data_IF_982858371349
#
_entry.id   IF_982858371349
#
_cell.length_a   1.000
_cell.length_b   1.000
_cell.length_c   1.000
_cell.angle_alpha   90.00
_cell.angle_beta   90.00
_cell.angle_gamma   90.00
#
_symmetry.space_group_name_H-M   'P 1'
#
loop_
_entity.id
_entity.type
_entity.pdbx_description
1 polymer ?
#
# COMPACT_ATOMS: atom_id res chain seq x y z
N UNK A 1 -22.97 -18.78 -27.02
CA UNK A 1 -22.13 -17.31 -25.87
C UNK A 1 -23.19 -17.35 -24.71
N UNK A 2 -22.66 -17.41 -23.69
CA UNK A 2 -23.94 -17.31 -22.35
C UNK A 2 -22.39 -17.55 -21.69
N UNK A 3 -21.61 -16.44 -21.24
CA UNK A 3 -21.75 -15.38 -20.12
C UNK A 3 -22.14 -15.61 -19.36
N UNK A 4 -21.40 -16.25 -18.00
CA UNK A 4 -21.56 -15.52 -16.47
C UNK A 4 -22.49 -16.90 -15.30
N UNK A 5 -21.49 -17.29 -14.88
CA UNK A 5 -22.37 -17.32 -13.21
C UNK A 5 -20.78 -18.50 -12.93
N UNK A 6 -20.08 -18.14 -11.83
CA UNK A 6 -19.99 -17.32 -10.58
C UNK A 6 -18.42 -17.29 -10.40
N UNK A 7 -17.55 -15.85 -10.52
CA UNK A 7 -17.95 -14.81 -9.72
C UNK A 7 -17.48 -13.34 -10.17
N UNK A 8 -18.68 -12.98 -11.00
CA UNK A 8 -18.37 -11.59 -11.52
C UNK A 8 -18.23 -10.53 -10.39
N UNK A 9 -18.85 -10.96 -9.25
CA UNK A 9 -19.51 -10.33 -8.04
C UNK A 9 -17.63 -10.40 -7.18
N UNK A 10 -16.84 -11.14 -7.76
CA UNK A 10 -15.45 -10.98 -7.29
C UNK A 10 -14.43 -10.20 -8.00
N UNK A 11 -14.78 -10.53 -8.87
CA UNK A 11 -13.91 -9.37 -10.24
C UNK A 11 -14.50 -7.77 -9.84
N UNK A 12 -15.20 -7.88 -9.88
CA UNK A 12 -15.72 -6.21 -9.45
C UNK A 12 -15.39 -6.24 -7.89
N UNK A 13 -15.83 -6.80 -6.98
CA UNK A 13 -15.36 -6.39 -5.22
C UNK A 13 -13.44 -6.13 -5.61
N UNK A 14 -13.18 -7.24 -6.53
CA UNK A 14 -11.28 -6.77 -6.59
C UNK A 14 -11.00 -5.36 -7.32
N UNK A 15 -12.02 -4.72 -8.22
CA UNK A 15 -12.01 -3.93 -8.99
C UNK A 15 -12.14 -2.55 -8.10
N UNK A 16 -13.60 -2.88 -7.44
CA UNK A 16 -13.68 -2.08 -6.39
C UNK A 16 -12.94 -1.80 -5.23
N UNK A 17 -11.72 -2.87 -4.51
CA UNK A 17 -11.24 -2.96 -3.14
C UNK A 17 -10.11 -2.22 -4.12
N UNK A 18 -9.53 -2.51 -5.85
CA UNK A 18 -8.15 -1.74 -5.72
C UNK A 18 -8.49 -0.12 -5.91
N UNK A 19 -9.65 0.00 -6.36
CA UNK A 19 -10.03 1.66 -6.80
C UNK A 19 -10.21 2.05 -5.40
N UNK A 20 -10.81 1.67 -4.44
CA UNK A 20 -10.83 2.10 -3.11
C UNK A 20 -9.49 2.04 -2.56
N UNK A 21 -8.85 1.44 -2.13
CA UNK A 21 -7.03 1.50 -1.68
C UNK A 21 -6.84 2.61 -2.82
N UNK A 22 -6.71 2.94 -4.08
CA UNK A 22 -6.05 4.14 -5.10
C UNK A 22 -6.43 5.40 -4.55
N UNK A 23 -7.92 5.35 -4.36
CA UNK A 23 -8.36 6.54 -4.12
C UNK A 23 -8.39 6.83 -2.25
N UNK A 24 -7.92 5.94 -1.53
CA UNK A 24 -7.50 6.75 -0.10
C UNK A 24 -6.40 6.71 0.10
N UNK A 25 -5.48 6.39 -0.87
CA UNK A 25 -4.02 6.69 -0.97
C UNK A 25 -4.02 8.18 -1.49
N UNK A 26 -4.98 8.06 -2.67
CA UNK A 26 -4.77 9.36 -3.24
C UNK A 26 -5.29 10.83 -2.21
N UNK A 27 -6.32 10.25 -1.39
CA UNK A 27 -6.82 11.19 -0.60
C UNK A 27 -5.76 11.72 0.89
N UNK A 28 -5.27 10.55 1.19
CA UNK A 28 -4.27 10.62 2.28
C UNK A 28 -3.08 11.29 1.86
N UNK A 29 -2.28 11.28 0.40
CA UNK A 29 -1.28 11.95 -0.05
C UNK A 29 -1.81 13.22 -0.19
N UNK A 30 -2.91 13.48 -0.75
CA UNK A 30 -3.34 15.19 -0.99
C UNK A 30 -3.70 15.53 0.60
N UNK A 31 -3.78 15.07 1.72
CA UNK A 31 -4.21 15.52 2.89
C UNK A 31 -3.07 15.64 4.15
N UNK A 32 -1.56 14.92 3.36
CA UNK A 32 -0.61 15.36 3.90
C UNK A 32 0.09 16.68 3.31
N UNK A 33 0.24 16.63 2.30
CA UNK A 33 0.67 17.91 1.26
C UNK A 33 0.05 18.79 1.88
N UNK A 34 -1.25 18.72 1.90
CA UNK A 34 -1.72 20.32 2.61
C UNK A 34 -1.92 20.46 4.45
N UNK A 35 -1.69 19.68 4.71
CA UNK A 35 -0.81 19.90 6.17
C UNK A 35 0.95 20.47 6.23
N UNK A 36 1.56 19.39 5.65
CA UNK A 36 2.87 20.07 5.21
C UNK A 36 2.91 21.65 4.92
N UNK A 37 1.74 22.16 3.66
CA UNK A 37 2.10 23.77 3.17
C UNK A 37 1.07 24.27 4.07
N UNK A 38 0.15 24.13 5.20
CA UNK A 38 0.05 24.46 5.99
C UNK A 38 0.96 25.07 7.45
N UNK A 39 1.75 24.07 7.44
CA UNK A 39 2.70 24.38 8.03
C UNK A 39 3.99 25.55 7.56
N UNK A 40 3.98 25.07 6.88
CA UNK A 40 4.95 25.75 5.97
C UNK A 40 4.37 27.40 6.03
N UNK A 41 3.20 27.80 5.85
CA UNK A 41 3.00 28.89 5.78
C UNK A 41 3.33 30.00 7.36
N UNK A 42 3.95 28.65 8.19
CA UNK A 42 4.42 29.76 9.12
C UNK A 42 6.18 29.93 9.10
N UNK A 43 6.34 29.91 7.63
CA UNK A 43 7.91 30.15 7.26
C UNK A 43 8.40 31.39 7.51
N UNK A 44 7.34 32.60 6.64
CA UNK A 44 7.04 34.04 6.36
C UNK A 44 7.79 34.58 7.89
N UNK A 45 6.94 34.34 8.82
CA UNK A 45 7.37 35.25 9.79
C UNK A 45 9.08 34.38 10.39
N UNK A 46 9.64 33.53 10.23
CA UNK A 46 11.00 32.85 10.58
C UNK A 46 11.85 34.20 9.64
N UNK A 47 11.66 34.08 8.23
CA UNK A 47 12.38 34.26 7.00
C UNK A 47 12.61 35.88 7.53
N UNK A 48 11.52 37.08 7.70
CA UNK A 48 11.30 38.18 8.37
C UNK A 48 12.04 38.66 9.61
N UNK A 49 12.17 37.67 10.55
CA UNK A 49 12.58 38.00 11.98
C UNK A 49 14.63 37.72 11.49
N UNK A 50 14.55 36.35 10.74
CA UNK A 50 15.93 36.44 10.27
C UNK A 50 16.48 37.56 9.31
N UNK A 51 15.66 38.18 8.04
CA UNK A 51 16.11 39.19 7.27
C UNK A 51 16.35 40.38 8.33
N UNK A 52 15.24 40.23 9.44
CA UNK A 52 15.43 42.10 10.74
C UNK A 52 16.65 41.92 11.35
N UNK A 53 17.18 40.89 12.03
CA UNK A 53 18.33 40.26 12.74
C UNK A 53 19.79 40.72 12.06
N UNK A 54 19.38 40.45 10.67
CA UNK A 54 20.80 40.23 9.75
C UNK A 54 20.60 42.30 9.80
N UNK A 55 19.70 42.65 9.10
CA UNK A 55 19.72 44.07 8.60
C UNK A 55 20.43 45.06 10.55
N UNK A 56 19.95 44.94 11.01
CA UNK A 56 20.11 45.83 12.88
C UNK A 56 21.09 45.32 12.58
N UNK A 57 21.60 43.89 12.83
CA UNK A 57 23.54 43.79 13.36
C UNK A 57 24.63 44.38 11.93
N UNK A 58 23.88 44.27 10.79
CA UNK A 58 24.65 45.18 9.83
C UNK A 58 24.80 46.48 10.17
N UNK A 59 23.90 47.01 10.03
CA UNK A 59 23.20 48.59 10.89
C UNK A 59 23.88 49.25 12.09
N UNK A 60 23.99 48.20 13.20
CA UNK A 60 25.22 48.30 14.25
C UNK A 60 26.17 48.09 14.51
N UNK A 61 26.81 47.52 13.74
CA UNK A 61 28.30 46.94 13.45
C UNK A 61 28.58 47.97 12.41
N UNK A 62 27.99 48.67 11.91
CA UNK A 62 28.36 50.00 11.08
C UNK A 62 28.80 50.88 12.03
N UNK A 63 27.65 51.04 12.80
CA UNK A 63 27.36 52.39 13.89
C UNK A 63 28.80 51.94 14.78
N UNK A 64 28.83 51.06 15.09
CA UNK A 64 30.43 50.81 16.02
C UNK A 64 31.66 50.82 15.71
N UNK A 65 31.64 50.52 14.18
CA UNK A 65 32.79 51.01 13.35
C UNK A 65 33.14 52.50 13.11
N UNK A 66 32.03 52.95 13.00
CA UNK A 66 32.29 54.70 12.75
C UNK A 66 32.34 55.06 14.31
N UNK A 67 31.91 55.01 15.26
CA UNK A 67 32.08 55.51 16.41
C UNK A 67 33.69 54.95 16.77
N UNK A 68 33.79 54.01 17.12
CA UNK A 68 35.32 53.27 17.28
C UNK A 68 36.56 53.72 16.50
N UNK A 69 35.91 54.73 15.18
CA UNK A 69 37.07 55.92 14.94
C UNK A 69 37.92 56.65 15.42
N UNK A 70 36.60 56.97 16.72
CA UNK A 70 37.24 58.64 17.75
C UNK A 70 38.09 58.72 18.14
N UNK A 71 39.23 59.17 18.19
CA UNK A 71 40.22 59.29 19.54
C UNK A 71 39.63 59.49 20.72
N UNK A 72 40.37 58.68 22.18
CA UNK A 72 40.03 59.04 23.57
C UNK A 72 38.76 58.80 23.71
N UNK A 73 37.68 58.44 22.99
CA UNK A 73 37.01 57.97 23.14
C UNK A 73 35.56 56.56 22.77
N UNK A 74 36.39 56.40 21.60
CA UNK A 74 35.87 55.55 20.85
C UNK A 74 35.55 53.55 21.03
N UNK A 75 35.89 53.61 22.24
CA UNK A 75 35.78 52.18 22.64
C UNK A 75 34.94 52.13 23.69
N UNK A 76 34.32 53.25 24.22
CA UNK A 76 33.60 53.55 25.20
C UNK A 76 32.29 53.74 24.92
N UNK A 77 32.51 54.62 23.87
CA UNK A 77 31.08 54.27 22.96
C UNK A 77 30.14 53.58 21.83
N UNK A 78 31.68 52.66 21.26
CA UNK A 78 31.41 51.29 20.40
C UNK A 78 30.31 50.68 21.21
N UNK A 79 31.29 50.29 22.56
CA UNK A 79 30.91 48.72 23.09
C UNK A 79 29.11 48.60 23.28
N UNK A 80 28.43 49.54 22.99
CA UNK A 80 26.88 49.01 23.58
C UNK A 80 26.30 49.24 21.79
N UNK A 81 26.75 49.62 20.88
CA UNK A 81 26.05 49.17 19.46
C UNK A 81 27.23 47.74 19.41
N UNK A 82 28.22 47.21 19.55
CA UNK A 82 28.61 46.10 19.19
C UNK A 82 27.51 45.19 20.00
N UNK A 83 27.06 45.70 21.67
CA UNK A 83 26.61 44.39 22.02
C UNK A 83 25.01 43.89 21.91
N UNK A 84 24.56 45.72 21.35
CA UNK A 84 23.31 45.25 20.39
C UNK A 84 23.57 44.64 19.10
N UNK A 85 24.65 44.90 18.52
CA UNK A 85 24.77 43.57 17.34
C UNK A 85 24.76 42.11 17.34
N UNK A 86 25.55 41.77 18.25
CA UNK A 86 25.48 40.75 19.05
C UNK A 86 23.70 40.03 19.46
N UNK A 87 23.28 41.30 20.13
CA UNK A 87 21.79 40.56 20.10
C UNK A 87 21.40 40.30 19.15
N UNK A 88 21.33 41.38 17.52
CA UNK A 88 20.79 41.02 16.50
C UNK A 88 20.51 39.93 15.92
N UNK A 89 22.68 39.69 16.08
CA UNK A 89 23.02 38.39 15.52
C UNK A 89 22.27 37.36 16.42
N UNK A 90 21.94 37.06 17.43
CA UNK A 90 21.09 35.86 18.19
C UNK A 90 19.94 36.05 17.51
N UNK A 91 18.96 37.16 17.29
CA UNK A 91 17.63 37.48 16.68
C UNK A 91 17.66 36.68 15.10
N UNK A 92 18.85 36.61 14.67
CA UNK A 92 18.84 36.71 13.02
C UNK A 92 19.42 35.02 13.16
N UNK A 93 19.50 34.07 14.23
CA UNK A 93 19.95 33.09 14.47
C UNK A 93 18.46 32.21 14.58
N UNK A 94 17.73 32.95 16.20
CA UNK A 94 16.43 32.03 16.08
C UNK A 94 15.44 32.25 15.12
N UNK A 95 15.62 33.36 14.09
CA UNK A 95 15.07 32.88 12.80
C UNK A 95 15.21 31.98 11.96
N UNK A 96 16.49 31.55 11.76
CA UNK A 96 17.10 30.58 11.47
C UNK A 96 16.47 29.20 12.12
N UNK A 97 17.02 28.90 13.03
CA UNK A 97 16.38 28.12 14.07
C UNK A 97 15.16 27.59 13.30
N UNK A 98 14.04 28.60 13.37
CA UNK A 98 12.73 28.45 13.57
C UNK A 98 12.68 27.99 12.39
N UNK A 99 12.63 28.61 11.33
CA UNK A 99 13.18 27.75 9.80
C UNK A 99 13.21 26.85 9.88
N UNK A 100 14.22 26.40 10.17
CA UNK A 100 14.64 24.84 10.03
C UNK A 100 13.12 23.99 10.54
N UNK A 101 13.00 24.46 11.74
CA UNK A 101 12.50 23.97 12.57
C UNK A 101 11.13 23.52 11.82
N UNK A 102 10.20 24.63 11.60
CA UNK A 102 9.06 24.74 11.01
C UNK A 102 9.25 23.97 9.31
N UNK A 103 10.48 23.93 8.53
CA UNK A 103 10.25 22.76 7.64
C UNK A 103 10.82 21.27 7.52
N UNK A 104 11.63 21.10 9.02
CA UNK A 104 11.48 19.62 9.22
C UNK A 104 10.18 19.04 10.15
N UNK A 105 9.14 19.80 11.08
CA UNK A 105 7.88 19.79 11.30
C UNK A 105 6.94 19.81 10.21
N UNK A 106 6.90 20.55 9.03
CA UNK A 106 6.03 20.20 7.79
C UNK A 106 6.75 19.11 7.27
N UNK A 107 7.60 18.29 7.32
CA UNK A 107 8.00 17.38 6.34
C UNK A 107 7.58 16.18 7.32
N UNK A 108 7.79 16.12 8.53
CA UNK A 108 7.60 14.71 9.00
C UNK A 108 6.24 14.59 9.92
N UNK A 109 5.49 15.91 10.20
CA UNK A 109 3.80 16.04 10.00
C UNK A 109 3.31 15.57 8.78
N UNK A 110 3.62 16.31 7.90
CA UNK A 110 3.16 15.54 6.38
C UNK A 110 3.19 14.56 6.03
N UNK A 111 4.24 13.26 6.18
CA UNK A 111 4.68 12.60 5.53
C UNK A 111 3.86 11.45 6.89
N UNK A 112 3.99 11.65 8.11
CA UNK A 112 3.39 10.94 9.17
C UNK A 112 1.65 11.08 8.66
N UNK A 113 1.23 11.50 8.33
CA UNK A 113 -0.52 11.86 7.82
C UNK A 113 -0.84 11.45 6.93
N UNK A 114 0.61 11.76 5.98
CA UNK A 114 -0.23 10.40 4.69
C UNK A 114 0.63 8.66 4.94
N UNK A 115 1.17 8.66 5.58
CA UNK A 115 2.13 7.39 5.30
C UNK A 115 1.31 6.25 6.59
N UNK A 116 1.10 7.01 7.74
CA UNK A 116 0.09 6.08 8.57
C UNK A 116 -0.79 5.51 8.57
N UNK A 117 -2.00 6.25 7.69
CA UNK A 117 -3.25 5.64 7.21
C UNK A 117 -3.12 4.99 5.57
N UNK A 118 -2.01 4.97 4.94
CA UNK A 118 -1.59 4.57 3.89
C UNK A 118 -1.48 2.95 4.05
N UNK A 119 -0.08 2.63 5.06
CA UNK A 119 0.07 2.03 5.65
C UNK A 119 -0.97 1.00 6.18
N UNK A 120 -1.52 1.16 7.06
CA UNK A 120 -2.99 0.54 7.65
C UNK A 120 -4.21 -0.26 6.64
N UNK A 121 -3.99 0.53 5.36
CA UNK A 121 -4.92 0.23 4.47
C UNK A 121 -4.51 -0.57 3.37
N UNK A 122 -2.68 -0.62 3.13
CA UNK A 122 -2.16 -1.22 2.00
C UNK A 122 -1.63 -2.72 2.41
N UNK A 123 -0.82 -2.38 3.96
CA UNK A 123 -0.53 -3.69 3.91
C UNK A 123 -1.50 -4.75 4.55
N UNK A 124 -3.03 -4.35 5.16
CA UNK A 124 -3.27 -5.61 4.68
C UNK A 124 -4.33 -6.23 3.78
N UNK A 125 -3.96 -5.20 3.08
CA UNK A 125 -4.93 -5.76 1.54
C UNK A 125 -3.40 -6.14 1.09
N UNK A 126 -2.46 -6.11 1.11
CA UNK A 126 -1.36 -6.85 -0.25
C UNK A 126 -1.02 -8.47 0.91
N UNK A 127 -1.23 -8.23 2.01
CA UNK A 127 -1.00 -9.89 2.63
C UNK A 127 -2.54 -10.40 1.95
N UNK A 128 -3.66 -9.77 2.38
CA UNK A 128 -4.62 -10.68 1.47
C UNK A 128 -4.43 -10.99 0.12
N UNK A 129 -4.17 -10.27 -0.53
CA UNK A 129 -4.03 -10.52 -1.84
C UNK A 129 -2.88 -11.58 -2.31
N UNK A 130 -1.34 -10.95 -1.30
CA UNK A 130 -0.24 -12.35 -1.35
C UNK A 130 -0.78 -13.30 -1.38
N UNK A 131 -1.53 -13.46 -0.14
CA UNK A 131 -1.95 -15.26 0.22
C UNK A 131 -3.19 -16.00 -0.77
N UNK A 132 -3.69 -14.93 -1.54
CA UNK A 132 -4.91 -15.25 -2.22
C UNK A 132 -3.81 -15.51 -3.74
N UNK A 133 -2.95 -14.84 -3.97
CA UNK A 133 -2.13 -15.17 -5.34
C UNK A 133 -1.27 -16.64 -5.35
N UNK A 134 -0.76 -16.63 -3.95
CA UNK A 134 0.56 -17.50 -3.52
C UNK A 134 -0.91 -19.09 -3.46
N UNK A 135 -1.78 -19.21 -2.80
CA UNK A 135 -2.64 -20.09 -2.96
C UNK A 135 -3.36 -21.01 -4.56
N UNK A 136 -3.32 -19.38 -5.33
CA UNK A 136 -4.06 -19.88 -6.88
C UNK A 136 -2.75 -20.55 -7.27
N UNK A 137 -1.39 -19.94 -7.08
CA UNK A 137 -0.59 -20.47 -7.73
C UNK A 137 -0.17 -21.94 -7.07
N UNK A 138 -0.05 -22.25 -5.97
CA UNK A 138 -0.19 -23.79 -5.75
C UNK A 138 -1.27 -24.40 -6.31
N UNK A 139 -2.36 -24.17 -6.46
CA UNK A 139 -2.92 -25.02 -7.00
C UNK A 139 -3.31 -25.31 -8.46
N UNK A 140 -2.53 -24.29 -9.24
CA UNK A 140 -2.34 -24.71 -10.35
C UNK A 140 -1.16 -25.32 -10.59
N UNK A 141 0.03 -25.01 -9.81
CA UNK A 141 0.95 -26.49 -9.81
C UNK A 141 0.73 -28.03 -9.91
N UNK A 142 -0.15 -28.22 -8.56
CA UNK A 142 -0.96 -29.45 -8.40
C UNK A 142 -2.08 -30.29 -9.92
N UNK A 143 -2.62 -29.37 -10.33
CA UNK A 143 -3.11 -29.67 -11.44
C UNK A 143 -1.70 -29.81 -12.83
N UNK A 144 -1.07 -29.32 -12.89
CA UNK A 144 0.33 -29.34 -13.87
C UNK A 144 0.98 -31.17 -13.78
N UNK A 145 0.84 -31.27 -12.54
CA UNK A 145 1.69 -32.94 -12.46
C UNK A 145 0.57 -33.82 -12.53
N UNK A 146 -0.34 -33.32 -12.61
CA UNK A 146 -1.52 -34.64 -12.91
C UNK A 146 -2.20 -34.93 -11.85
N UNK A 147 -2.30 -34.24 -10.88
CA UNK A 147 -3.25 -35.20 -9.16
C UNK A 147 -4.36 -35.57 -9.63
N UNK A 148 -4.78 -36.33 -9.12
CA UNK A 148 -6.46 -36.89 -9.18
C UNK A 148 -6.90 -36.09 -8.40
N UNK A 149 -8.17 -36.03 -9.22
CA UNK A 149 -9.51 -35.39 -8.06
C UNK A 149 -9.58 -35.62 -6.78
N UNK A 150 -9.31 -36.77 -6.29
CA UNK A 150 -9.20 -36.93 -4.90
C UNK A 150 -8.69 -36.18 -3.80
N UNK A 151 -7.59 -35.77 -4.33
CA UNK A 151 -6.18 -34.72 -3.46
C UNK A 151 -7.41 -33.64 -3.34
N UNK A 152 -7.79 -32.90 -4.45
CA UNK A 152 -8.26 -31.90 -4.16
C UNK A 152 -9.90 -32.07 -3.78
N UNK A 153 -10.05 -33.05 -3.70
CA UNK A 153 -11.47 -33.39 -2.82
C UNK A 153 -11.49 -33.30 -1.41
N UNK A 154 -10.34 -34.09 -0.97
CA UNK A 154 -9.66 -34.15 0.38
C UNK A 154 -9.19 -33.28 0.69
N UNK A 155 -8.25 -31.76 0.12
CA UNK A 155 -8.21 -30.29 0.49
C UNK A 155 -9.45 -29.22 0.77
N UNK A 156 -10.87 -30.13 0.02
CA UNK A 156 -11.63 -29.50 0.14
C UNK A 156 -12.47 -29.32 1.48
N UNK A 157 -12.28 -30.87 1.65
CA UNK A 157 -12.70 -30.78 3.16
C UNK A 157 -12.05 -30.84 3.93
N UNK A 158 -10.99 -30.42 4.07
CA UNK A 158 -9.69 -30.08 5.17
C UNK A 158 -9.89 -28.49 5.20
N UNK A 159 -10.42 -27.47 3.88
CA UNK A 159 -10.50 -26.34 4.29
C UNK A 159 -11.54 -25.68 4.40
N UNK A 160 -12.68 -26.21 3.38
CA UNK A 160 -13.91 -25.28 3.63
C UNK A 160 -14.77 -25.22 4.50
N UNK A 161 -15.95 -24.38 5.19
CA UNK A 161 -16.50 -24.02 5.83
C UNK A 161 -17.42 -25.29 5.87
N UNK A 162 -17.79 -25.70 6.96
CA UNK A 162 -18.82 -26.83 7.16
C UNK A 162 -20.18 -26.26 6.07
N UNK A 163 -20.50 -24.65 6.43
CA UNK A 163 -21.54 -24.60 5.65
C UNK A 163 -21.69 -24.22 4.43
N UNK A 164 -20.84 -24.93 3.64
CA UNK A 164 -20.34 -25.04 2.44
C UNK A 164 -20.29 -26.42 1.88
N UNK A 165 -19.68 -27.10 2.41
CA UNK A 165 -19.61 -28.53 2.48
C UNK A 165 -21.11 -29.11 2.68
N UNK A 166 -21.76 -29.07 3.05
CA UNK A 166 -22.90 -29.25 3.45
C UNK A 166 -23.98 -29.12 2.36
N UNK A 167 -23.86 -28.19 1.50
CA UNK A 167 -24.19 -27.76 0.14
C UNK A 167 -24.36 -28.52 -0.83
N UNK A 168 -22.23 -29.14 -0.35
CA UNK A 168 -22.35 -30.31 -1.46
C UNK A 168 -23.27 -31.71 -1.35
N UNK A 169 -22.87 -32.31 0.16
CA UNK A 169 -23.63 -33.05 1.08
C UNK A 169 -23.68 -32.69 1.81
N UNK A 170 -25.30 -33.42 2.85
CA UNK A 170 -24.94 -33.61 4.20
C UNK A 170 -24.12 -34.53 4.67
N UNK A 171 -23.44 -35.45 3.92
CA UNK A 171 -22.89 -36.69 4.38
C UNK A 171 -21.51 -36.23 3.68
N UNK A 172 -21.13 -35.24 3.28
CA UNK A 172 -19.79 -35.13 2.58
C UNK A 172 -18.51 -35.94 2.72
N UNK A 173 -18.26 -36.09 3.71
CA UNK A 173 -17.08 -37.03 4.48
C UNK A 173 -17.14 -38.45 4.46
N UNK A 174 -18.47 -38.67 4.50
CA UNK A 174 -18.97 -40.14 3.97
C UNK A 174 -19.13 -40.58 2.80
N UNK A 175 -19.06 -39.65 2.31
CA UNK A 175 -19.49 -39.80 0.63
C UNK A 175 -18.42 -39.54 -0.09
N UNK A 176 -17.47 -38.96 0.11
CA UNK A 176 -15.92 -38.89 0.02
C UNK A 176 -15.17 -40.13 0.04
N UNK A 177 -15.23 -41.04 1.54
CA UNK A 177 -14.73 -41.96 2.10
C UNK A 177 -15.16 -43.20 1.46
N UNK A 178 -16.45 -43.04 0.67
CA UNK A 178 -16.82 -44.12 -0.18
C UNK A 178 -16.99 -44.23 -1.32
N UNK A 179 -15.77 -43.22 -2.11
CA UNK A 179 -15.72 -42.94 -3.63
C UNK A 179 -16.34 -42.58 -4.50
N UNK A 180 -17.90 -41.69 -3.52
CA UNK A 180 -19.09 -41.50 -4.78
C UNK A 180 -18.67 -40.40 -5.55
N UNK A 181 -17.93 -40.56 -7.18
CA UNK A 181 -17.55 -40.19 -7.95
C UNK A 181 -18.37 -38.46 -8.45
N UNK A 182 -19.87 -38.42 -7.74
CA UNK A 182 -20.50 -37.23 -8.18
C UNK A 182 -19.66 -36.18 -7.15
N UNK A 183 -19.75 -36.73 -5.62
CA UNK A 183 -19.60 -35.95 -5.04
C UNK A 183 -17.70 -35.00 -4.84
N UNK A 184 -17.13 -36.18 -4.98
CA UNK A 184 -15.57 -36.10 -5.16
C UNK A 184 -15.54 -34.97 -6.34
N UNK A 185 -15.73 -35.20 -7.34
CA UNK A 185 -15.79 -34.19 -8.34
C UNK A 185 -16.49 -32.88 -7.94
N UNK A 186 -17.31 -32.70 -7.22
CA UNK A 186 -17.91 -31.52 -6.96
C UNK A 186 -17.23 -30.88 -5.54
N UNK A 187 -16.82 -31.66 -4.65
CA UNK A 187 -15.75 -31.32 -3.88
C UNK A 187 -14.66 -30.46 -5.08
N UNK A 188 -13.85 -31.20 -5.87
CA UNK A 188 -12.81 -31.19 -6.47
C UNK A 188 -12.50 -29.61 -7.28
N UNK A 189 -14.02 -29.29 -7.65
CA UNK A 189 -14.99 -27.97 -8.22
C UNK A 189 -15.02 -26.78 -7.25
N UNK A 190 -15.27 -27.39 -6.12
CA UNK A 190 -15.56 -26.72 -5.51
C UNK A 190 -14.36 -25.63 -4.73
N UNK A 191 -13.12 -26.63 -4.55
CA UNK A 191 -11.78 -26.43 -4.01
C UNK A 191 -11.42 -25.45 -5.30
N UNK A 192 -11.13 -25.71 -6.71
CA UNK A 192 -10.48 -25.25 -7.65
C UNK A 192 -11.31 -24.09 -7.75
N UNK A 193 -12.31 -23.58 -7.40
CA UNK A 193 -13.48 -22.34 -7.77
C UNK A 193 -13.28 -21.04 -6.43
N UNK A 194 -12.68 -21.72 -5.18
CA UNK A 194 -12.49 -21.03 -4.36
C UNK A 194 -10.90 -20.30 -4.73
N UNK A 195 -10.19 -21.11 -5.27
CA UNK A 195 -8.64 -20.60 -5.73
C UNK A 195 -8.53 -19.85 -7.07
N UNK A 196 -9.99 -19.74 -7.92
CA UNK A 196 -10.34 -18.95 -8.89
C UNK A 196 -9.72 -19.30 -10.06
N UNK A 197 -9.69 -21.23 -10.13
CA UNK A 197 -9.74 -21.90 -11.43
C UNK A 197 -10.55 -22.64 -11.83
N UNK A 198 -10.99 -22.34 -13.23
CA UNK A 198 -12.05 -23.35 -13.67
C UNK A 198 -11.92 -24.60 -14.74
N UNK A 199 -12.25 -25.60 -13.73
CA UNK A 199 -12.09 -27.37 -14.69
C UNK A 199 -12.72 -27.35 -15.90
N UNK A 200 -13.49 -26.06 -16.41
CA UNK A 200 -14.20 -26.29 -17.75
C UNK A 200 -13.43 -26.08 -18.90
N UNK A 201 -12.37 -25.54 -18.69
CA UNK A 201 -11.06 -25.65 -19.83
C UNK A 201 -10.94 -26.98 -20.58
N UNK A 202 -10.44 -27.70 -19.27
CA UNK A 202 -9.75 -28.60 -19.68
C UNK A 202 -10.46 -29.69 -19.85
N UNK A 203 -11.36 -29.76 -19.82
CA UNK A 203 -12.72 -31.15 -20.31
C UNK A 203 -12.71 -31.03 -21.37
N UNK A 204 -13.20 -29.37 -21.62
CA UNK A 204 -12.90 -29.01 -23.35
C UNK A 204 -12.05 -29.39 -24.24
N UNK A 205 -10.72 -29.65 -24.01
CA UNK A 205 -9.58 -29.71 -24.56
C UNK A 205 -9.01 -31.29 -24.58
N UNK A 206 -9.68 -31.86 -23.54
CA UNK A 206 -9.47 -33.21 -23.64
C UNK A 206 -10.83 -33.94 -24.66
N UNK A 207 -11.82 -33.31 -24.49
CA UNK A 207 -12.76 -33.55 -25.06
C UNK A 207 -12.73 -33.78 -27.11
N UNK A 208 -11.89 -32.56 -27.30
CA UNK A 208 -11.46 -31.99 -28.70
C UNK A 208 -9.53 -33.30 -28.89
N UNK A 209 -8.74 -33.36 -27.97
CA UNK A 209 -7.96 -33.77 -28.49
C UNK A 209 -8.32 -35.60 -29.03
N UNK A 210 -9.69 -36.04 -28.36
CA UNK A 210 -10.35 -37.77 -28.60
C UNK A 210 -10.76 -37.92 -29.44
N UNK A 211 -10.66 -37.34 -30.55
CA UNK A 211 -11.52 -37.19 -31.65
C UNK A 211 -10.68 -38.05 -33.17
N UNK A 212 -10.32 -39.21 -32.87
CA UNK A 212 -9.99 -39.60 -34.10
C UNK A 212 -8.56 -40.56 -34.39
N UNK A 213 -8.85 -41.81 -33.81
CA UNK A 213 -8.74 -43.19 -33.97
C UNK A 213 -9.69 -44.11 -34.21
N UNK A 214 -10.13 -44.71 -35.63
CA UNK A 214 -10.97 -45.34 -36.23
C UNK A 214 -10.28 -47.47 -35.34
N UNK A 215 -11.04 -47.66 -34.80
CA UNK A 215 -10.76 -49.59 -34.97
C UNK A 215 -10.62 -49.84 -36.38
N UNK A 216 -9.51 -50.94 -36.23
CA UNK A 216 -9.48 -51.61 -37.31
C UNK A 216 -10.32 -52.79 -37.63
N UNK A 217 -11.36 -51.99 -38.60
CA UNK A 217 -12.47 -53.72 -38.66
C UNK A 217 -11.28 -54.87 -39.67
N UNK A 218 -11.81 -56.15 -38.82
CA UNK A 218 -11.36 -57.43 -39.64
C UNK A 218 -12.20 -57.12 -41.13
N UNK A 219 -11.41 -57.61 -42.17
CA UNK A 219 -11.67 -58.64 -43.31
C UNK A 219 -11.32 -59.87 -42.78
N UNK A 220 -12.49 -60.95 -43.55
CA UNK A 220 -12.24 -62.13 -43.44
C UNK A 220 -11.11 -62.59 -44.12
#
# INVERSE_FOLDING_TARGET
MTFYADLPARRTRQILADVGVLLWVVLWVRAGLSVRETILGAMAPALQLETAGESLQGSLGAAAERVGAIPLLGSTVAGPFESAADAAESVRRAGEDLAAFVERTALLTGLATALVPVLLALVPWLVIRVRFARRARALQALLSTGEPLELLALRALATQPVTVLTRVSPTAAHDWRTGRRDVVERLAELELRSAGVDLTARHREGLAGGTGEPLPRGTQ
#
